data_IF_712625244829
#
_entry.id   IF_712625244829
#
_cell.length_a   1.000
_cell.length_b   1.000
_cell.length_c   1.000
_cell.angle_alpha   90.00
_cell.angle_beta   90.00
_cell.angle_gamma   90.00
#
_symmetry.space_group_name_H-M   'P 1'
#
loop_
_entity.id
_entity.type
_entity.pdbx_description
1 polymer ?
#
# COMPACT_ATOMS: atom_id res chain seq x y z
N UNK A 1 22.71 -23.80 13.77
CA UNK A 1 21.48 -24.33 14.20
C UNK A 1 20.64 -23.74 12.76
N UNK A 2 20.95 -24.30 11.86
CA UNK A 2 20.62 -24.06 10.46
C UNK A 2 18.90 -24.27 9.80
N UNK A 3 18.09 -23.22 10.04
CA UNK A 3 16.71 -23.54 9.63
C UNK A 3 17.07 -23.91 7.61
N UNK A 4 16.57 -25.06 7.37
CA UNK A 4 16.24 -25.59 6.49
C UNK A 4 14.62 -24.89 5.79
N UNK A 5 14.32 -23.93 5.13
CA UNK A 5 13.74 -23.32 4.60
C UNK A 5 13.27 -24.49 3.27
N UNK A 6 12.31 -25.49 3.58
CA UNK A 6 11.29 -26.60 2.59
C UNK A 6 10.32 -25.39 1.80
N UNK A 7 11.12 -25.54 0.70
CA UNK A 7 10.21 -24.62 -0.56
C UNK A 7 9.48 -26.02 -1.18
N UNK A 8 8.06 -25.77 -0.47
CA UNK A 8 6.96 -26.57 -0.95
C UNK A 8 6.60 -26.50 -2.27
N UNK A 9 7.12 -27.29 -3.29
CA UNK A 9 6.50 -26.64 -4.68
C UNK A 9 5.27 -27.22 -4.56
N UNK A 10 4.05 -26.17 -4.96
CA UNK A 10 2.74 -26.20 -4.49
C UNK A 10 2.19 -25.97 -6.01
N UNK A 11 2.31 -27.54 -7.09
CA UNK A 11 2.53 -27.50 -8.63
C UNK A 11 0.86 -27.65 -8.54
N UNK A 12 -0.10 -28.40 -7.28
CA UNK A 12 -1.29 -29.01 -7.28
C UNK A 12 -2.50 -27.94 -7.04
N UNK A 13 -2.02 -26.55 -6.11
CA UNK A 13 -3.80 -25.63 -5.91
C UNK A 13 -4.00 -25.26 -7.28
N UNK A 14 -5.34 -26.10 -7.93
CA UNK A 14 -6.11 -25.51 -8.88
C UNK A 14 -7.04 -24.69 -7.73
N UNK A 15 -6.78 -23.85 -8.16
CA UNK A 15 -7.71 -22.59 -7.61
C UNK A 15 -8.97 -22.67 -8.03
N UNK A 16 -9.72 -23.39 -7.61
CA UNK A 16 -11.45 -23.09 -8.21
C UNK A 16 -11.78 -21.65 -7.84
N UNK A 17 -12.26 -21.06 -8.81
CA UNK A 17 -12.74 -19.91 -9.26
C UNK A 17 -11.84 -18.60 -8.72
N UNK A 18 -11.58 -18.17 -9.38
CA UNK A 18 -10.75 -16.53 -9.80
C UNK A 18 -11.79 -15.49 -8.96
N UNK A 19 -13.40 -15.88 -8.92
CA UNK A 19 -14.67 -15.16 -8.88
C UNK A 19 -14.39 -14.66 -6.90
N UNK A 20 -13.50 -15.19 -6.42
CA UNK A 20 -13.15 -14.31 -4.56
C UNK A 20 -12.06 -13.64 -4.96
N UNK A 21 -10.93 -13.60 -5.71
CA UNK A 21 -10.56 -12.09 -5.95
C UNK A 21 -11.37 -10.79 -5.99
N UNK A 22 -10.79 -9.81 -5.46
CA UNK A 22 -11.26 -8.38 -4.94
C UNK A 22 -11.51 -8.40 -6.57
N UNK A 23 -12.74 -8.07 -7.01
CA UNK A 23 -13.26 -7.42 -8.07
C UNK A 23 -12.49 -6.40 -8.38
N UNK A 24 -11.80 -6.35 -9.38
CA UNK A 24 -11.08 -4.77 -9.96
C UNK A 24 -12.36 -4.72 -10.98
N UNK A 25 -13.24 -4.69 -10.46
CA UNK A 25 -14.23 -3.52 -11.26
C UNK A 25 -13.83 -2.60 -11.32
N UNK A 26 -13.70 -1.78 -11.96
CA UNK A 26 -13.35 -0.06 -12.37
C UNK A 26 -14.63 0.57 -12.89
N UNK A 27 -15.77 0.69 -11.67
CA UNK A 27 -16.72 0.98 -11.23
C UNK A 27 -16.54 2.46 -12.44
N UNK A 28 -17.32 2.80 -13.09
CA UNK A 28 -17.43 4.19 -14.01
C UNK A 28 -17.17 5.31 -13.25
N UNK A 29 -17.58 5.36 -11.47
CA UNK A 29 -17.53 6.71 -10.75
C UNK A 29 -15.92 7.05 -10.12
N UNK A 30 -15.18 7.08 -10.97
CA UNK A 30 -13.71 7.90 -10.66
C UNK A 30 -13.85 9.30 -10.19
N UNK A 31 -13.50 9.51 -9.72
CA UNK A 31 -13.69 11.27 -8.86
C UNK A 31 -12.54 11.78 -9.36
N UNK A 32 -13.09 13.03 -10.19
CA UNK A 32 -11.55 13.94 -10.96
C UNK A 32 -11.24 14.62 -9.44
N UNK A 33 -10.35 14.45 -9.04
CA UNK A 33 -9.31 15.59 -8.26
C UNK A 33 -8.44 16.36 -8.51
N UNK A 34 -9.38 17.73 -8.71
CA UNK A 34 -8.30 18.82 -9.18
C UNK A 34 -7.54 19.57 -8.11
N UNK A 35 -5.98 19.18 -8.10
CA UNK A 35 -5.27 19.45 -7.18
C UNK A 35 -4.87 20.72 -7.26
N UNK A 36 -5.06 21.97 -5.66
CA UNK A 36 -4.38 23.17 -5.92
C UNK A 36 -3.23 23.51 -6.36
N UNK A 37 -2.67 24.29 -6.81
CA UNK A 37 -1.12 24.91 -6.97
C UNK A 37 -0.66 24.40 -6.32
N UNK A 38 -0.80 24.39 -4.26
CA UNK A 38 0.35 24.07 -3.81
C UNK A 38 0.35 22.48 -3.40
N UNK A 39 -0.28 21.61 -3.84
CA UNK A 39 -0.27 20.28 -4.17
C UNK A 39 -0.26 20.15 -5.15
N UNK A 40 -0.09 20.78 -6.42
CA UNK A 40 0.04 20.07 -7.58
C UNK A 40 1.53 20.62 -7.90
N UNK A 41 2.47 21.59 -7.22
CA UNK A 41 3.89 21.84 -6.87
C UNK A 41 4.59 20.93 -5.95
N UNK A 42 3.71 20.83 -4.63
CA UNK A 42 4.24 19.19 -4.19
C UNK A 42 4.24 17.68 -5.20
N UNK A 43 3.26 17.30 -5.73
CA UNK A 43 3.18 16.34 -6.91
C UNK A 43 3.92 16.45 -7.22
N UNK A 44 4.36 17.79 -8.18
CA UNK A 44 5.46 17.71 -8.81
C UNK A 44 6.98 17.67 -8.68
N UNK A 45 7.65 17.89 -7.76
CA UNK A 45 8.25 17.72 -6.21
C UNK A 45 8.67 16.03 -6.39
N UNK A 46 7.33 15.88 -6.08
CA UNK A 46 7.54 14.02 -5.85
C UNK A 46 7.67 13.25 -7.13
N UNK A 47 7.38 13.94 -8.37
CA UNK A 47 7.36 13.20 -9.98
C UNK A 47 8.73 13.03 -10.17
N UNK A 48 9.31 13.89 -9.89
CA UNK A 48 10.90 14.81 -10.92
C UNK A 48 11.83 13.63 -11.21
N UNK A 49 11.48 12.73 -10.37
CA UNK A 49 12.54 11.29 -10.58
C UNK A 49 11.94 10.25 -11.12
N UNK A 50 12.61 9.90 -12.10
CA UNK A 50 11.85 8.22 -12.35
C UNK A 50 12.20 6.84 -12.25
N UNK A 51 13.46 7.09 -11.95
CA UNK A 51 14.05 5.96 -11.24
C UNK A 51 15.14 6.35 -10.00
N UNK A 52 15.70 5.10 -8.85
CA UNK A 52 16.60 5.46 -7.93
C UNK A 52 15.33 5.69 -6.73
N UNK A 53 16.30 4.84 -5.87
CA UNK A 53 15.59 5.08 -4.78
C UNK A 53 16.01 6.74 -3.60
N UNK A 54 14.57 6.83 -3.58
CA UNK A 54 14.43 8.67 -2.83
C UNK A 54 13.68 8.38 -1.46
N UNK A 55 13.34 9.46 -0.69
CA UNK A 55 12.86 9.61 0.35
C UNK A 55 12.41 11.09 0.24
N UNK A 56 11.10 11.12 0.65
CA UNK A 56 10.18 12.83 0.35
C UNK A 56 9.29 12.86 1.65
N UNK A 57 9.26 14.19 2.27
CA UNK A 57 8.75 14.43 3.38
C UNK A 57 7.63 15.35 2.90
N UNK A 58 6.62 14.97 2.82
CA UNK A 58 5.03 15.64 2.61
C UNK A 58 4.85 16.48 3.60
N UNK A 59 5.28 17.72 4.00
CA UNK A 59 4.54 18.57 5.26
C UNK A 59 3.21 19.28 4.56
N UNK A 60 2.37 19.17 5.99
CA UNK A 60 0.97 20.52 5.40
C UNK A 60 0.39 20.04 6.71
N UNK A 61 -0.91 20.83 6.76
CA UNK A 61 -1.53 20.72 8.21
C UNK A 61 -2.79 19.78 8.33
N UNK A 62 -3.27 18.98 9.29
CA UNK A 62 -4.23 18.38 8.83
C UNK A 62 -5.53 18.78 8.07
N UNK A 63 -5.85 18.37 7.00
CA UNK A 63 -6.60 18.72 5.92
C UNK A 63 -6.40 19.29 4.83
N UNK A 64 -4.47 19.34 4.66
CA UNK A 64 -4.82 20.47 3.71
C UNK A 64 -4.38 19.31 1.95
N UNK A 65 -5.01 18.54 2.58
CA UNK A 65 -5.24 17.10 1.31
C UNK A 65 -3.82 15.93 0.98
N UNK A 66 -2.75 16.25 1.95
CA UNK A 66 -1.87 15.63 1.32
C UNK A 66 -2.01 13.72 0.99
N UNK A 67 -3.18 13.67 1.63
CA UNK A 67 -3.28 12.20 0.64
C UNK A 67 -3.60 12.05 -0.79
N UNK A 68 -4.57 13.47 -1.32
CA UNK A 68 -4.69 13.00 -2.88
C UNK A 68 -3.16 13.41 -3.38
N UNK A 69 -2.80 14.12 -2.66
CA UNK A 69 -0.96 14.36 -3.32
C UNK A 69 -0.58 13.30 -3.37
N UNK A 70 -0.23 12.26 -2.81
CA UNK A 70 0.31 10.55 -2.75
C UNK A 70 -0.54 10.28 -3.48
N UNK A 71 -1.93 10.06 -3.24
CA UNK A 71 -2.75 9.26 -4.12
C UNK A 71 -2.24 9.78 -5.49
N UNK A 72 -2.29 10.77 -6.35
CA UNK A 72 -1.66 11.09 -7.66
C UNK A 72 -0.68 10.90 -7.58
N UNK A 73 0.90 10.52 -6.70
CA UNK A 73 2.12 9.48 -7.24
C UNK A 73 1.76 8.22 -7.17
N UNK A 74 0.67 7.77 -6.28
CA UNK A 74 0.37 6.64 -6.74
C UNK A 74 -0.10 5.69 -7.86
N UNK A 75 -0.60 6.88 -8.19
CA UNK A 75 -1.29 6.24 -9.60
C UNK A 75 -0.41 6.48 -10.67
N UNK A 76 0.54 7.29 -10.48
CA UNK A 76 1.99 7.35 -11.59
C UNK A 76 2.58 5.61 -11.63
N UNK A 77 2.86 5.56 -10.22
CA UNK A 77 3.26 4.26 -10.10
C UNK A 77 2.46 2.91 -10.62
N UNK A 78 1.17 3.19 -10.72
CA UNK A 78 0.31 1.87 -11.28
C UNK A 78 0.15 1.66 -12.61
N UNK A 79 0.70 3.46 -13.22
CA UNK A 79 0.31 3.19 -14.62
C UNK A 79 1.75 2.91 -15.54
N UNK A 80 3.44 2.55 -14.59
CA UNK A 80 4.66 1.98 -15.10
C UNK A 80 3.91 0.42 -14.53
N UNK A 81 3.11 0.22 -14.31
CA UNK A 81 2.84 -1.69 -14.23
C UNK A 81 3.50 -1.66 -12.66
N UNK A 82 3.96 -1.14 -11.68
CA UNK A 82 4.26 -1.40 -10.21
C UNK A 82 3.10 -1.31 -9.09
N UNK A 83 3.69 -1.59 -8.12
CA UNK A 83 2.54 -1.79 -6.92
C UNK A 83 2.95 -0.70 -5.86
N UNK A 84 2.01 -0.24 -4.90
CA UNK A 84 1.87 0.59 -3.98
C UNK A 84 1.51 0.14 -3.09
N UNK A 85 1.98 0.35 -1.65
CA UNK A 85 2.14 0.16 -0.19
C UNK A 85 1.65 1.59 0.26
N UNK A 86 0.57 1.39 1.22
CA UNK A 86 -0.01 2.52 2.08
C UNK A 86 0.23 2.15 3.39
N UNK A 87 0.54 2.90 4.55
CA UNK A 87 0.72 2.33 5.56
C UNK A 87 0.39 3.53 6.30
N UNK A 88 -1.07 2.93 7.18
CA UNK A 88 -1.44 4.11 7.70
C UNK A 88 -1.30 3.50 9.47
N UNK A 89 -1.55 4.06 10.61
CA UNK A 89 -1.47 4.44 12.20
C UNK A 89 -2.51 3.26 12.28
N UNK A 90 -2.70 2.20 13.07
CA UNK A 90 -4.23 0.89 12.71
C UNK A 90 -5.63 1.81 13.29
N UNK A 91 -5.26 3.15 13.73
CA UNK A 91 -6.69 4.21 14.15
C UNK A 91 -6.82 4.66 12.55
N UNK A 92 -6.37 4.56 11.38
CA UNK A 92 -6.48 5.37 10.29
C UNK A 92 -6.63 4.39 9.27
N UNK A 93 -6.93 2.86 9.76
CA UNK A 93 -7.63 1.65 8.71
C UNK A 93 -8.58 2.29 8.74
N UNK A 94 -9.53 3.11 8.59
CA UNK A 94 -10.93 3.46 8.56
C UNK A 94 -11.93 3.30 7.27
N UNK A 95 -12.93 2.76 7.33
CA UNK A 95 -13.90 2.39 6.01
C UNK A 95 -14.40 3.98 5.33
N UNK A 96 -13.79 4.96 6.08
CA UNK A 96 -13.62 6.37 4.90
C UNK A 96 -12.47 6.28 4.61
N UNK A 97 -11.61 6.34 4.48
CA UNK A 97 -10.13 6.21 3.99
C UNK A 97 -10.46 4.99 2.86
N UNK A 98 -11.34 3.57 3.20
CA UNK A 98 -11.31 2.87 2.15
C UNK A 98 -12.21 3.20 0.77
N UNK A 99 -13.22 3.83 1.78
CA UNK A 99 -14.08 4.64 0.41
C UNK A 99 -13.37 5.88 -0.16
N UNK A 100 -12.44 6.68 0.77
CA UNK A 100 -11.96 7.71 -0.21
C UNK A 100 -10.78 7.29 -1.15
N UNK A 101 -10.17 6.11 -0.95
CA UNK A 101 -9.19 5.40 -2.04
C UNK A 101 -10.45 4.87 -2.89
N UNK A 102 -11.09 4.45 -2.95
CA UNK A 102 -12.38 3.66 -4.32
C UNK A 102 -12.83 4.80 -4.72
N UNK A 103 -13.11 5.83 -3.94
CA UNK A 103 -13.45 7.07 -4.71
C UNK A 103 -12.49 7.60 -5.76
N UNK A 104 -11.11 7.61 -5.44
CA UNK A 104 -10.13 8.09 -6.25
C UNK A 104 -9.62 6.96 -7.15
N UNK A 105 -9.56 5.81 -7.48
CA UNK A 105 -9.03 5.22 -7.79
C UNK A 105 -9.69 3.73 -9.25
N UNK A 106 -11.25 4.06 -8.44
CA UNK A 106 -12.45 3.02 -8.76
C UNK A 106 -12.07 1.90 -8.94
N UNK A 107 -10.96 1.49 -7.52
CA UNK A 107 -10.97 -0.11 -7.15
C UNK A 107 -10.98 -0.27 -5.54
N UNK A 108 -10.96 -1.36 -5.02
CA UNK A 108 -10.25 -1.61 -3.45
C UNK A 108 -8.69 -1.92 -3.57
N UNK A 109 -8.19 -1.15 -2.59
CA UNK A 109 -7.06 -1.66 -2.04
C UNK A 109 -7.43 -3.26 -1.22
N UNK A 110 -6.28 -4.09 -1.28
CA UNK A 110 -6.39 -4.66 -0.34
C UNK A 110 -5.84 -4.33 1.31
N UNK A 111 -7.00 -4.60 1.64
CA UNK A 111 -6.38 -4.13 3.72
C UNK A 111 -5.51 -5.19 4.40
N UNK A 112 -4.61 -5.15 5.16
CA UNK A 112 -3.79 -5.40 5.98
C UNK A 112 -3.64 -5.25 7.24
N UNK A 113 -5.01 -5.88 8.29
CA UNK A 113 -4.49 -5.58 9.58
C UNK A 113 -4.33 -7.02 10.28
N UNK A 114 -4.72 -7.20 12.30
CA UNK A 114 -4.66 -7.92 12.59
C UNK A 114 -6.08 -8.93 12.87
N UNK A 115 -6.88 -8.15 12.53
CA UNK A 115 -8.64 -8.73 12.32
C UNK A 115 -8.87 -9.13 10.54
N UNK A 116 -7.80 -9.37 9.96
CA UNK A 116 -7.85 -10.28 8.79
C UNK A 116 -7.97 -11.90 8.77
N UNK A 117 -8.98 -12.43 8.24
CA UNK A 117 -8.86 -13.90 8.39
C UNK A 117 -7.81 -14.17 7.55
N UNK A 118 -7.83 -15.75 7.85
CA UNK A 118 -6.47 -16.46 7.18
C UNK A 118 -7.16 -16.57 5.79
N UNK A 119 -8.03 -16.95 5.83
CA UNK A 119 -8.57 -17.61 4.12
C UNK A 119 -8.51 -15.91 3.13
N UNK A 120 -8.94 -14.41 3.56
CA UNK A 120 -8.19 -13.58 3.16
C UNK A 120 -6.93 -13.04 3.06
N UNK A 121 -5.77 -13.29 4.22
CA UNK A 121 -4.86 -13.12 4.09
C UNK A 121 -4.10 -13.73 3.16
N UNK A 122 -4.11 -15.07 2.78
CA UNK A 122 -3.98 -16.06 2.05
C UNK A 122 -4.26 -15.31 0.30
N UNK A 123 -5.53 -14.79 0.17
CA UNK A 123 -5.74 -14.31 -1.12
C UNK A 123 -4.82 -13.03 -1.33
N UNK A 124 -4.78 -12.73 -0.41
CA UNK A 124 -3.98 -11.08 -0.38
C UNK A 124 -2.14 -11.35 -0.82
N UNK A 125 -2.26 -12.08 0.06
CA UNK A 125 -0.43 -12.80 -0.49
C UNK A 125 -0.37 -13.13 -1.39
N UNK A 126 -1.02 -13.90 -1.88
CA UNK A 126 -0.62 -14.32 -3.25
C UNK A 126 -1.03 -13.58 -4.41
N UNK A 127 -1.79 -12.77 -4.22
CA UNK A 127 -2.61 -11.34 -4.88
C UNK A 127 -1.22 -10.38 -5.06
N UNK A 128 -0.60 -10.05 -3.82
CA UNK A 128 0.58 -9.45 -4.08
C UNK A 128 1.80 -9.98 -4.70
N UNK A 129 2.24 -11.08 -4.38
CA UNK A 129 3.38 -11.74 -4.95
C UNK A 129 3.10 -11.94 -6.85
N UNK A 130 1.90 -12.32 -6.95
CA UNK A 130 1.53 -12.44 -8.46
C UNK A 130 1.51 -10.56 -8.88
N UNK A 131 1.26 -9.89 -8.99
CA UNK A 131 0.96 -8.76 -9.23
C UNK A 131 -0.05 -8.32 -9.85
N UNK A 132 -1.35 -9.07 -9.12
CA UNK A 132 -2.38 -9.03 -9.64
C UNK A 132 -3.22 -8.02 -8.93
N UNK A 133 -2.99 -7.77 -7.52
CA UNK A 133 -3.38 -6.91 -6.28
C UNK A 133 -1.79 -5.99 -6.70
N UNK A 134 -2.64 -4.39 -6.97
CA UNK A 134 -1.80 -3.26 -7.17
C UNK A 134 -1.37 -2.51 -6.04
N UNK A 135 -2.88 -2.42 -4.91
CA UNK A 135 -2.33 -1.32 -3.65
C UNK A 135 -2.31 -2.43 -2.92
N UNK A 136 -1.56 -2.30 -1.42
CA UNK A 136 -1.94 -2.59 -0.22
C UNK A 136 -2.13 -1.39 0.60
N UNK A 137 -3.01 -1.48 1.96
CA UNK A 137 -3.14 -0.40 3.13
C UNK A 137 -3.28 -1.39 4.31
N UNK A 138 -2.23 -0.66 4.86
CA UNK A 138 -2.25 -1.54 6.36
C UNK A 138 -1.27 -0.84 7.22
N UNK A 139 -1.35 -1.45 8.48
CA UNK A 139 -0.56 -0.91 9.50
C UNK A 139 1.07 -1.55 9.27
N UNK A 140 1.32 -1.66 10.22
CA UNK A 140 2.64 -2.00 10.38
C UNK A 140 3.07 -3.21 9.73
N UNK A 141 2.60 -4.73 10.02
CA UNK A 141 2.85 -5.84 9.63
C UNK A 141 2.62 -6.03 8.02
N UNK A 142 2.05 -5.15 7.43
CA UNK A 142 2.25 -4.91 5.83
C UNK A 142 3.27 -4.55 5.11
N UNK A 143 4.39 -4.23 5.83
CA UNK A 143 5.83 -3.84 5.22
C UNK A 143 6.22 -5.48 4.77
N UNK A 144 6.15 -6.46 5.68
CA UNK A 144 6.15 -7.91 5.25
C UNK A 144 5.66 -8.59 4.36
N UNK A 145 4.37 -7.54 4.06
CA UNK A 145 3.79 -8.27 1.97
C UNK A 145 4.91 -8.22 1.12
N UNK A 146 4.18 -9.67 0.59
CA UNK A 146 5.52 -9.98 -0.81
C UNK A 146 5.02 -9.41 -2.09
N UNK A 147 4.96 -8.49 -2.39
CA UNK A 147 5.11 -7.40 -3.12
C UNK A 147 5.75 -7.98 -4.79
N UNK A 148 5.43 -8.46 -5.57
CA UNK A 148 6.16 -8.80 -7.19
C UNK A 148 7.20 -7.59 -7.44
N UNK A 149 6.64 -6.03 -7.66
CA UNK A 149 7.48 -4.87 -7.86
C UNK A 149 6.45 -3.96 -7.47
N UNK A 150 7.35 -3.85 -6.16
CA UNK A 150 7.11 -2.29 -5.02
C UNK A 150 7.76 -1.53 -5.74
N UNK A 151 6.83 0.13 -5.82
CA UNK A 151 7.28 0.76 -6.60
C UNK A 151 7.26 2.53 -5.63
N UNK A 152 6.26 2.11 -4.73
CA UNK A 152 6.38 3.17 -3.68
C UNK A 152 5.41 2.63 -2.25
N UNK A 153 6.36 2.92 -1.18
CA UNK A 153 5.79 2.91 0.32
C UNK A 153 5.45 4.67 0.70
N UNK A 154 3.92 4.71 0.74
CA UNK A 154 3.62 5.77 1.81
C UNK A 154 3.62 5.50 3.44
N UNK A 155 3.76 5.98 4.01
CA UNK A 155 3.89 6.36 5.23
C UNK A 155 3.04 7.37 5.78
N UNK A 156 1.91 7.13 5.81
CA UNK A 156 0.73 8.46 6.51
C UNK A 156 0.92 8.87 7.71
N UNK A 157 1.28 9.83 8.72
CA UNK A 157 1.36 10.18 9.85
C UNK A 157 2.42 9.86 10.41
N UNK A 158 3.67 10.19 9.65
CA UNK A 158 4.57 9.03 10.16
C UNK A 158 5.23 9.47 11.66
N UNK A 159 4.95 10.26 12.16
CA UNK A 159 5.04 10.61 13.58
C UNK A 159 4.45 9.78 14.70
N UNK A 160 3.66 9.11 13.87
CA UNK A 160 2.51 8.28 15.12
C UNK A 160 3.32 7.13 15.85
N UNK A 161 2.69 7.00 16.81
CA UNK A 161 3.53 6.00 17.93
C UNK A 161 3.34 4.55 17.69
N UNK A 162 2.43 4.09 16.93
CA UNK A 162 1.94 2.72 16.81
C UNK A 162 2.86 2.24 15.73
N UNK A 163 3.58 2.88 14.86
CA UNK A 163 4.59 2.51 14.17
C UNK A 163 5.86 1.94 14.48
N UNK A 164 6.26 2.05 15.96
CA UNK A 164 6.70 1.33 16.64
C UNK A 164 6.34 0.74 17.05
N UNK A 165 7.47 -1.12 16.93
CA UNK A 165 6.96 -2.06 17.93
C UNK A 165 7.73 -2.29 19.03
N UNK A 166 7.64 -2.43 20.02
CA UNK A 166 8.21 -2.59 21.69
C UNK A 166 8.25 -4.00 21.92
N UNK A 167 7.69 -4.72 21.66
CA UNK A 167 6.81 -6.17 21.84
C UNK A 167 7.77 -7.10 20.72
N UNK A 168 8.61 -7.94 21.38
CA UNK A 168 9.04 -9.28 20.72
C UNK A 168 10.24 -8.40 19.48
N UNK A 169 10.16 -8.47 18.47
CA UNK A 169 11.00 -7.77 17.72
C UNK A 169 11.12 -6.51 17.59
N UNK A 170 11.90 -5.63 18.29
CA UNK A 170 12.15 -4.05 18.21
C UNK A 170 12.12 -3.76 16.61
N UNK A 171 11.42 -2.54 15.84
CA UNK A 171 11.79 -2.00 15.06
C UNK A 171 10.37 -0.81 14.83
N UNK A 172 10.94 0.30 14.01
CA UNK A 172 9.89 1.33 13.56
C UNK A 172 9.79 1.07 12.33
N UNK A 173 8.45 0.94 11.93
CA UNK A 173 7.90 0.68 10.34
C UNK A 173 8.21 1.60 9.62
N UNK A 174 8.51 3.25 9.90
CA UNK A 174 8.77 4.16 9.13
C UNK A 174 10.48 3.75 8.23
N UNK A 175 11.04 3.25 9.52
CA UNK A 175 12.79 3.20 9.17
C UNK A 175 12.68 2.03 8.00
N UNK A 176 12.06 0.54 8.39
CA UNK A 176 12.29 -0.34 8.10
C UNK A 176 11.37 0.07 6.55
N UNK A 177 10.56 1.16 6.24
CA UNK A 177 9.86 1.37 4.89
C UNK A 177 11.09 1.76 3.99
N UNK A 178 12.20 2.55 4.69
CA UNK A 178 13.36 3.18 3.86
C UNK A 178 14.34 2.07 3.69
N UNK A 179 14.47 1.23 4.59
CA UNK A 179 15.06 0.49 4.38
C UNK A 179 14.97 -0.51 3.34
N UNK A 180 12.90 -0.71 2.83
CA UNK A 180 13.02 -1.85 2.37
C UNK A 180 12.85 -1.54 0.67
N UNK A 181 13.00 -0.12 0.35
CA UNK A 181 12.22 0.64 -0.66
C UNK A 181 13.82 1.00 -1.76
#
# INVERSE_FOLDING_TARGET
MCLKLHLINDENLKIKNDKDLLKYDVSNEKKIYQLSEEQNNAYKELSKYDSGFRVHLLQGTTGSGKTIVYFKAIEKILNIGSQALILLPEIGLTNEFEKKFKSYFGFEAAVWHSKVSPKKRKIIWNGLSSGRIKVAIGARSSLFLPFKKLGLITVDEEHDQSYKQDEGIIYNARDMAISRA
#
